data_IF_761655411579
#
_entry.id   IF_761655411579
#
_cell.length_a   1.000
_cell.length_b   1.000
_cell.length_c   1.000
_cell.angle_alpha   90.00
_cell.angle_beta   90.00
_cell.angle_gamma   90.00
#
_symmetry.space_group_name_H-M   'P 1'
#
loop_
_entity.id
_entity.type
_entity.pdbx_description
1 polymer ?
#
# COMPACT_ATOMS: atom_id res chain seq x y z
N UNK A 1 9.68 43.33 21.01
CA UNK A 1 10.08 43.30 19.79
C UNK A 1 10.58 40.74 19.44
N UNK A 2 11.47 41.11 19.66
CA UNK A 2 11.98 40.08 19.85
C UNK A 2 11.10 38.74 20.41
N UNK A 3 10.21 38.91 21.42
CA UNK A 3 9.60 37.70 21.92
C UNK A 3 8.57 37.61 21.07
N UNK A 4 8.15 38.64 20.58
CA UNK A 4 6.83 38.72 19.85
C UNK A 4 7.11 37.71 18.72
N UNK A 5 8.20 37.94 18.20
CA UNK A 5 8.50 36.73 17.12
C UNK A 5 8.79 35.56 17.34
N UNK A 6 9.24 35.45 18.32
CA UNK A 6 9.95 33.81 18.75
C UNK A 6 8.56 33.49 18.94
N UNK A 7 7.24 34.05 19.56
CA UNK A 7 5.89 33.26 19.68
C UNK A 7 5.38 33.38 18.87
N UNK A 8 5.53 34.21 17.79
CA UNK A 8 4.43 33.98 16.18
C UNK A 8 5.41 32.79 15.46
N UNK A 9 6.80 32.46 15.78
CA UNK A 9 7.38 31.54 15.12
C UNK A 9 6.82 29.95 15.32
N UNK A 10 6.61 30.40 17.04
CA UNK A 10 5.96 29.04 17.80
C UNK A 10 5.08 28.52 17.48
N UNK A 11 3.59 29.60 17.62
CA UNK A 11 2.84 29.49 17.30
C UNK A 11 2.67 28.76 15.42
N UNK A 12 3.43 29.19 14.35
CA UNK A 12 2.77 28.92 13.22
C UNK A 12 3.79 27.44 13.15
N UNK A 13 4.55 26.63 13.84
CA UNK A 13 5.66 25.62 13.98
C UNK A 13 3.90 24.35 14.51
N UNK A 14 3.28 25.33 15.52
CA UNK A 14 2.14 24.24 15.79
C UNK A 14 1.09 24.22 14.92
N UNK A 15 0.49 25.40 14.22
CA UNK A 15 -0.20 25.01 13.28
C UNK A 15 -0.03 24.54 11.97
N UNK A 16 1.18 24.53 11.61
CA UNK A 16 2.06 23.57 10.79
C UNK A 16 1.45 22.08 11.09
N UNK A 17 2.42 21.82 11.96
CA UNK A 17 2.50 20.07 12.71
C UNK A 17 0.47 19.82 12.62
N UNK A 18 -0.45 20.67 13.35
CA UNK A 18 -1.73 20.26 13.42
C UNK A 18 -2.42 20.19 12.08
N UNK A 19 -1.79 21.14 11.04
CA UNK A 19 -2.46 20.87 9.63
C UNK A 19 -1.71 19.56 9.14
N UNK A 20 -0.61 18.90 9.30
CA UNK A 20 0.12 18.02 8.76
C UNK A 20 -0.60 16.87 9.71
N UNK A 21 -0.79 16.63 10.86
CA UNK A 21 -1.24 15.81 11.25
C UNK A 21 -2.70 15.30 11.21
N UNK A 22 -3.60 16.08 11.31
CA UNK A 22 -5.21 16.17 10.48
C UNK A 22 -4.75 15.39 8.57
N UNK A 23 -3.91 16.11 7.81
CA UNK A 23 -3.70 15.91 6.44
C UNK A 23 -3.48 13.69 6.66
N UNK A 24 -2.29 13.67 7.47
CA UNK A 24 -2.08 12.14 7.78
C UNK A 24 -3.39 11.36 7.96
N UNK A 25 -4.40 11.85 8.87
CA UNK A 25 -4.94 11.06 9.29
C UNK A 25 -6.31 10.78 8.00
N UNK A 26 -6.35 11.67 7.41
CA UNK A 26 -7.65 11.46 5.92
C UNK A 26 -6.65 10.84 5.56
N UNK A 27 -5.26 11.13 4.96
CA UNK A 27 -4.51 9.43 3.74
C UNK A 27 -4.59 8.67 4.43
N UNK A 28 -4.78 7.91 5.87
CA UNK A 28 -4.98 6.97 6.40
C UNK A 28 -6.19 6.81 6.21
N UNK A 29 -7.69 7.20 6.76
CA UNK A 29 -8.98 7.01 6.57
C UNK A 29 -8.98 6.60 4.79
N UNK A 30 -8.39 7.41 4.15
CA UNK A 30 -8.61 7.30 2.26
C UNK A 30 -7.76 5.90 1.93
N UNK A 31 -6.50 5.38 3.05
CA UNK A 31 -6.45 4.02 2.89
C UNK A 31 -6.50 2.85 3.63
N UNK A 32 -7.51 2.95 4.12
CA UNK A 32 -9.10 2.28 4.39
C UNK A 32 -9.89 2.09 3.77
N UNK A 33 -9.65 1.85 2.66
CA UNK A 33 -10.57 1.40 1.66
C UNK A 33 -10.00 0.28 2.04
N UNK A 34 -11.98 -0.14 2.11
CA UNK A 34 -12.06 -1.93 2.72
C UNK A 34 -10.92 -2.60 2.75
N UNK A 35 -10.71 -2.80 3.83
CA UNK A 35 -9.80 -4.00 3.99
C UNK A 35 -10.80 -5.08 4.40
N UNK A 36 -11.09 -5.64 2.87
CA UNK A 36 -12.16 -6.98 2.76
C UNK A 36 -10.71 -8.13 2.69
N UNK A 37 -11.44 -8.25 3.74
CA UNK A 37 -10.69 -9.42 5.10
C UNK A 37 -11.52 -11.28 4.33
N UNK A 38 -12.24 -11.28 3.30
CA UNK A 38 -13.32 -11.76 2.62
C UNK A 38 -11.66 -13.24 2.28
N UNK A 39 -10.63 -12.74 2.10
CA UNK A 39 -9.35 -13.55 1.21
C UNK A 39 -9.13 -14.45 2.48
N UNK A 40 -9.24 -13.74 3.67
CA UNK A 40 -8.76 -14.76 5.17
C UNK A 40 -10.04 -15.44 5.89
N UNK A 41 -11.22 -15.47 5.00
CA UNK A 41 -12.39 -15.94 5.62
C UNK A 41 -12.88 -17.26 4.87
N UNK A 42 -12.75 -18.09 6.15
CA UNK A 42 -12.92 -19.44 5.93
C UNK A 42 -14.31 -20.12 5.48
N UNK A 43 -14.24 -20.72 4.16
CA UNK A 43 -15.75 -20.92 3.53
C UNK A 43 -16.38 -22.22 4.48
N UNK A 44 -17.78 -22.62 3.95
CA UNK A 44 -18.74 -23.63 4.67
C UNK A 44 -17.79 -24.82 5.23
N UNK A 45 -16.77 -25.14 4.04
CA UNK A 45 -16.16 -26.35 4.40
C UNK A 45 -15.39 -26.53 5.19
N UNK A 46 -14.48 -25.44 5.88
CA UNK A 46 -13.55 -24.63 6.94
C UNK A 46 -12.14 -24.38 6.36
N UNK A 47 -11.77 -24.54 4.92
CA UNK A 47 -10.95 -23.90 3.92
C UNK A 47 -11.27 -22.93 3.91
N UNK A 48 -9.31 -22.17 3.54
CA UNK A 48 -9.04 -21.11 3.09
C UNK A 48 -9.30 -20.89 1.92
N UNK A 49 -9.29 -19.35 1.11
CA UNK A 49 -9.26 -19.18 -0.41
C UNK A 49 -7.58 -20.27 -1.33
N UNK A 50 -6.96 -19.78 -0.47
CA UNK A 50 -5.84 -20.76 -1.16
C UNK A 50 -5.62 -22.06 -0.95
N UNK A 51 -6.62 -22.43 -0.06
CA UNK A 51 -6.74 -23.97 -0.37
C UNK A 51 -7.39 -24.59 -0.77
N UNK A 52 -8.37 -23.83 -1.27
CA UNK A 52 -9.37 -24.53 -2.31
C UNK A 52 -9.00 -24.01 -3.82
N UNK A 53 -8.30 -23.13 -3.70
CA UNK A 53 -7.49 -23.12 -5.22
C UNK A 53 -6.34 -23.65 -5.38
N UNK A 54 -6.36 -24.81 -5.77
CA UNK A 54 -4.41 -25.07 -5.56
C UNK A 54 -4.39 -25.43 -7.30
N UNK A 55 -5.02 -24.73 -8.25
CA UNK A 55 -4.96 -25.02 -9.80
C UNK A 55 -3.63 -23.70 -9.91
N UNK A 56 -1.96 -24.35 -10.00
CA UNK A 56 -1.22 -23.71 -10.34
C UNK A 56 -0.56 -24.15 -11.95
N UNK A 57 -1.57 -24.96 -12.67
CA UNK A 57 -1.38 -25.06 -14.03
C UNK A 57 -1.25 -24.08 -15.01
N UNK A 58 -0.41 -23.88 -16.36
CA UNK A 58 -0.07 -22.73 -17.07
C UNK A 58 -1.03 -22.14 -17.71
N UNK A 59 -2.16 -23.22 -17.73
CA UNK A 59 -3.42 -22.91 -18.57
C UNK A 59 -4.34 -21.74 -17.89
N UNK A 60 -4.17 -21.40 -17.08
CA UNK A 60 -5.08 -20.20 -15.77
C UNK A 60 -3.68 -19.16 -16.46
N UNK A 61 -3.39 -19.02 -16.97
CA UNK A 61 -2.55 -17.78 -17.46
C UNK A 61 -3.27 -17.01 -18.59
N UNK A 62 -4.09 -15.70 -18.73
CA UNK A 62 -4.36 -15.43 -19.74
C UNK A 62 -3.48 -15.14 -20.75
N UNK A 63 -3.93 -15.84 -22.39
CA UNK A 63 -2.92 -15.51 -23.79
C UNK A 63 -2.64 -14.01 -23.78
N UNK A 64 -2.96 -13.24 -23.29
CA UNK A 64 -2.77 -11.67 -23.39
C UNK A 64 -1.67 -11.60 -22.20
N UNK A 65 -1.76 -12.42 -21.28
CA UNK A 65 -1.04 -12.05 -19.87
C UNK A 65 0.88 -11.63 -20.72
N UNK A 66 1.66 -10.64 -19.95
CA UNK A 66 2.45 -9.88 -20.68
C UNK A 66 3.99 -10.65 -19.77
N UNK A 67 4.65 -11.41 -19.91
CA UNK A 67 6.37 -11.97 -19.28
C UNK A 67 6.69 -11.35 -18.43
N UNK A 68 6.47 -11.68 -17.10
CA UNK A 68 7.56 -11.11 -16.09
C UNK A 68 8.59 -10.77 -16.70
N UNK A 69 9.10 -9.90 -16.66
CA UNK A 69 10.88 -9.94 -16.77
C UNK A 69 11.33 -9.14 -15.46
N UNK A 70 11.83 -9.56 -15.08
CA UNK A 70 13.12 -8.91 -13.57
C UNK A 70 14.14 -7.72 -14.54
N UNK A 71 13.90 -6.39 -14.36
CA UNK A 71 14.50 -5.84 -14.86
C UNK A 71 15.76 -5.62 -13.98
N UNK A 72 15.86 -5.78 -12.65
CA UNK A 72 16.62 -5.57 -11.96
C UNK A 72 18.07 -6.24 -11.60
N UNK A 73 17.95 -7.31 -12.14
CA UNK A 73 18.79 -8.39 -12.76
C UNK A 73 20.33 -7.71 -14.04
N UNK A 74 21.42 -7.76 -13.35
CA UNK A 74 22.45 -7.53 -14.53
C UNK A 74 22.16 -8.50 -16.19
N UNK A 75 21.59 -7.36 -17.03
CA UNK A 75 22.15 -8.16 -18.15
C UNK A 75 23.12 -9.07 -18.63
N UNK A 76 23.19 -9.95 -19.07
CA UNK A 76 24.32 -10.61 -19.46
C UNK A 76 24.60 -9.87 -20.77
N UNK A 77 26.08 -8.99 -21.02
CA UNK A 77 26.18 -8.58 -22.46
C UNK A 77 26.00 -9.79 -23.69
N UNK A 78 25.82 -8.70 -24.61
CA UNK A 78 26.36 -9.81 -26.10
C UNK A 78 27.92 -9.52 -26.03
N UNK A 79 28.72 -10.69 -25.76
CA UNK A 79 29.72 -10.85 -26.42
C UNK A 79 29.92 -10.51 -28.03
#
# INVERSE_FOLDING_TARGET
MVGYIRFAALALIGFSYVGFRLKKKKDHQKNQMETDLSQYEKNEDGLYPWEVDQDNSPERIEKTATRYVNQARPRRGRW
#
